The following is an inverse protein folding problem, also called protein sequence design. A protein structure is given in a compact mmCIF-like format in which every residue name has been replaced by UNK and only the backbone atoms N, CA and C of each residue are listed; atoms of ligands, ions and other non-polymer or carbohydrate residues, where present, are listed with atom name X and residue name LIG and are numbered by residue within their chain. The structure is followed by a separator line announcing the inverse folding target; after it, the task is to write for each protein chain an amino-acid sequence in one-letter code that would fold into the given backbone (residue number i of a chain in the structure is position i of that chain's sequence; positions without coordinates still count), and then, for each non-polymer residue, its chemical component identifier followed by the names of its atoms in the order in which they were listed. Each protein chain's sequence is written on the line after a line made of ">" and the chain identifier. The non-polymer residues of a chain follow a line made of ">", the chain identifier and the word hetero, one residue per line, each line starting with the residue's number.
data_IF_339255277968
#
_entry.id   IF_339255277968
#
_cell.length_a   1.000
_cell.length_b   1.000
_cell.length_c   1.000
_cell.angle_alpha   90.00
_cell.angle_beta   90.00
_cell.angle_gamma   90.00
#
_symmetry.space_group_name_H-M   'P 1'
#
loop_
_entity.id
_entity.type
_entity.pdbx_description
1 polymer ?
#
# COMPACT_ATOMS: atom_id res chain seq x y z
N UNK A 1 24.84 -51.44 -33.08
CA UNK A 1 25.57 -50.46 -32.33
C UNK A 1 24.58 -48.81 -33.28
N UNK A 2 23.96 -47.90 -32.58
CA UNK A 2 24.56 -46.67 -31.38
C UNK A 2 22.98 -46.49 -31.16
N UNK A 3 23.08 -46.45 -29.83
CA UNK A 3 22.33 -45.51 -28.93
C UNK A 3 22.68 -44.12 -29.14
N UNK A 4 21.60 -43.20 -29.19
CA UNK A 4 21.35 -41.77 -28.81
C UNK A 4 20.23 -41.12 -28.85
N UNK A 5 19.62 -40.38 -28.32
CA UNK A 5 19.66 -39.50 -26.80
C UNK A 5 18.22 -38.59 -26.57
N UNK A 6 17.98 -39.61 -25.66
CA UNK A 6 16.59 -38.96 -25.09
C UNK A 6 16.88 -37.45 -24.88
N UNK A 7 16.45 -36.19 -25.60
CA UNK A 7 16.92 -34.92 -24.54
C UNK A 7 15.53 -34.66 -24.12
N UNK A 8 14.88 -35.10 -22.83
CA UNK A 8 13.96 -34.41 -21.84
C UNK A 8 14.05 -33.18 -22.06
N UNK A 9 13.09 -32.53 -22.61
CA UNK A 9 12.90 -30.78 -22.63
C UNK A 9 12.15 -30.90 -21.32
N UNK A 10 13.17 -30.43 -20.23
CA UNK A 10 12.63 -30.45 -18.92
C UNK A 10 12.19 -28.92 -19.03
N UNK A 11 10.54 -28.67 -19.42
CA UNK A 11 9.69 -27.51 -19.36
C UNK A 11 10.25 -26.97 -18.07
N UNK A 12 10.76 -25.87 -18.10
CA UNK A 12 11.24 -25.05 -16.92
C UNK A 12 9.94 -24.27 -16.55
N UNK A 13 9.44 -24.82 -15.78
CA UNK A 13 8.13 -23.66 -14.99
C UNK A 13 8.66 -22.90 -13.82
N UNK A 14 8.83 -21.78 -14.90
CA UNK A 14 9.09 -20.50 -14.11
C UNK A 14 7.97 -20.16 -13.63
N UNK A 15 7.51 -20.56 -12.10
CA UNK A 15 6.86 -20.34 -11.40
C UNK A 15 7.07 -18.93 -10.84
N UNK A 16 6.33 -18.28 -11.69
CA UNK A 16 6.60 -16.58 -11.46
C UNK A 16 6.46 -16.41 -10.15
N UNK A 17 7.72 -15.70 -9.54
CA UNK A 17 7.48 -14.88 -8.63
C UNK A 17 6.86 -13.67 -8.70
N UNK A 18 5.29 -14.45 -8.33
CA UNK A 18 4.00 -12.90 -7.84
C UNK A 18 4.70 -12.20 -6.69
N UNK A 19 5.56 -11.16 -7.10
CA UNK A 19 6.01 -10.08 -6.41
C UNK A 19 4.41 -9.15 -6.20
N UNK A 20 3.34 -8.81 -5.56
CA UNK A 20 2.60 -8.16 -5.11
C UNK A 20 2.74 -6.64 -5.76
N UNK A 21 2.53 -6.63 -6.72
CA UNK A 21 2.87 -5.48 -7.61
C UNK A 21 2.21 -4.21 -6.75
N UNK A 22 0.69 -4.56 -6.09
CA UNK A 22 -0.11 -3.26 -5.01
C UNK A 22 0.83 -2.88 -3.97
N UNK A 23 1.44 -3.38 -3.52
CA UNK A 23 2.55 -3.02 -2.37
C UNK A 23 3.46 -1.42 -2.01
N UNK A 24 3.95 -1.78 -3.61
CA UNK A 24 4.95 -0.69 -3.81
C UNK A 24 4.07 0.67 -4.35
N UNK A 25 3.09 0.77 -4.60
CA UNK A 25 2.57 1.49 -5.20
C UNK A 25 1.56 2.17 -3.72
N UNK A 26 1.00 1.02 -2.73
CA UNK A 26 0.23 1.80 -1.87
C UNK A 26 1.45 2.68 -0.67
N UNK A 27 2.46 2.17 -0.82
CA UNK A 27 3.91 2.57 -0.02
C UNK A 27 4.04 4.11 -0.28
N UNK A 28 4.25 4.20 -1.64
CA UNK A 28 4.72 5.43 -2.31
C UNK A 28 3.49 6.53 -1.82
N UNK A 29 2.21 6.09 -2.63
CA UNK A 29 1.01 7.27 -2.12
C UNK A 29 1.07 7.40 -0.43
N UNK A 30 1.16 6.82 0.33
CA UNK A 30 1.05 6.57 1.75
C UNK A 30 2.18 7.62 2.31
N UNK A 31 3.71 7.74 2.01
CA UNK A 31 4.03 7.87 2.76
C UNK A 31 4.01 9.49 2.36
N UNK A 32 3.90 9.28 0.56
CA UNK A 32 3.65 10.96 0.19
C UNK A 32 2.19 11.73 0.74
N UNK A 33 1.20 11.42 1.20
CA UNK A 33 0.32 12.47 1.47
C UNK A 33 0.14 12.29 2.44
N UNK A 34 0.79 11.58 3.74
CA UNK A 34 1.19 11.29 5.52
C UNK A 34 2.23 12.68 5.25
N UNK A 35 2.94 12.77 4.94
CA UNK A 35 4.15 14.19 4.86
C UNK A 35 3.63 14.74 4.12
N UNK A 36 2.35 15.06 3.21
CA UNK A 36 1.92 16.68 2.60
C UNK A 36 0.58 16.84 2.71
N UNK A 37 -0.65 16.01 2.13
CA UNK A 37 -1.54 16.53 2.26
C UNK A 37 -2.53 16.30 3.79
N UNK A 38 -2.08 15.03 4.71
CA UNK A 38 -3.04 14.89 5.74
C UNK A 38 -2.21 15.95 7.09
N UNK A 39 -0.80 16.85 6.56
CA UNK A 39 -0.37 17.63 7.69
C UNK A 39 -0.76 19.08 7.34
N UNK A 40 -1.21 19.36 6.43
CA UNK A 40 -1.57 20.39 5.19
C UNK A 40 -2.70 21.63 6.81
N UNK A 41 -3.63 20.67 6.84
CA UNK A 41 -5.03 21.50 8.27
C UNK A 41 -4.29 20.76 9.32
N UNK A 42 -3.49 19.66 9.58
CA UNK A 42 -3.83 19.28 11.26
C UNK A 42 -2.79 18.36 11.25
N UNK A 43 -2.05 18.17 12.36
CA UNK A 43 -0.75 16.79 12.75
C UNK A 43 -1.17 15.56 12.81
N UNK A 44 -0.85 14.84 11.68
CA UNK A 44 -0.75 13.57 11.52
C UNK A 44 -0.79 12.29 12.70
N UNK A 45 -0.28 13.18 14.20
CA UNK A 45 -0.91 12.63 15.41
C UNK A 45 -2.33 11.19 15.57
N UNK A 46 -3.26 12.25 15.06
CA UNK A 46 -4.54 11.49 15.18
C UNK A 46 -4.24 10.14 14.17
N UNK A 47 -4.68 10.35 12.53
CA UNK A 47 -4.00 8.95 11.69
C UNK A 47 -2.91 8.20 12.58
N UNK A 48 -2.39 8.59 13.19
CA UNK A 48 -0.98 7.71 13.39
C UNK A 48 -1.41 7.09 14.69
N UNK A 49 -1.85 7.22 16.03
CA UNK A 49 -2.57 6.40 16.77
C UNK A 49 -3.85 5.73 16.46
N UNK A 50 -4.37 5.72 15.52
CA UNK A 50 -5.71 4.74 14.57
C UNK A 50 -4.85 3.81 13.59
N UNK A 51 -3.15 3.39 13.53
CA UNK A 51 -2.94 2.66 12.68
C UNK A 51 -3.44 0.98 12.81
N UNK A 52 -3.77 0.48 12.20
CA UNK A 52 -4.16 -1.02 11.90
C UNK A 52 -5.86 -1.08 12.27
N UNK A 53 -6.44 -0.07 12.49
CA UNK A 53 -8.25 0.30 11.79
C UNK A 53 -8.48 -0.53 10.88
N UNK A 54 -9.81 -1.17 11.15
CA UNK A 54 -10.33 -1.95 8.93
C UNK A 54 -10.01 -0.58 8.26
N UNK A 55 -9.82 -1.67 7.03
CA UNK A 55 -9.47 -0.59 5.75
C UNK A 55 -10.85 0.12 5.54
N UNK A 56 -12.30 -0.34 6.06
CA UNK A 56 -13.47 0.32 5.85
C UNK A 56 -13.55 1.72 6.95
N UNK A 57 -13.03 1.50 7.80
CA UNK A 57 -13.33 2.54 9.33
C UNK A 57 -12.02 3.77 8.81
N UNK A 58 -11.21 3.41 7.61
CA UNK A 58 -9.89 4.42 7.17
C UNK A 58 -10.94 4.99 5.72
N UNK A 59 -11.63 4.65 4.86
CA UNK A 59 -12.02 4.72 3.75
C UNK A 59 -13.36 6.22 4.04
N UNK A 60 -14.25 6.04 5.38
CA UNK A 60 -14.78 6.69 6.36
C UNK A 60 -13.85 7.84 6.92
N UNK A 61 -13.12 8.08 7.40
CA UNK A 61 -12.15 8.70 7.67
C UNK A 61 -11.77 9.60 6.63
N UNK A 62 -11.38 8.95 5.79
CA UNK A 62 -10.50 9.85 4.17
C UNK A 62 -11.61 10.72 3.95
N UNK A 63 -12.70 9.41 3.55
CA UNK A 63 -13.78 10.60 2.87
C UNK A 63 -14.59 11.95 3.66
N UNK A 64 -14.39 11.89 4.90
CA UNK A 64 -14.83 12.95 5.76
C UNK A 64 -13.72 13.99 5.59
N UNK A 65 -12.53 13.26 5.30
CA UNK A 65 -11.51 14.61 5.21
C UNK A 65 -11.54 14.97 3.72
N UNK A 66 -11.83 14.48 2.76
CA UNK A 66 -12.49 15.19 1.41
C UNK A 66 -12.83 15.96 1.24
N UNK A 67 -14.41 15.78 2.48
CA UNK A 67 -15.56 16.99 2.56
C UNK A 67 -14.97 17.69 3.27
N UNK A 68 -13.93 17.58 4.12
CA UNK A 68 -13.27 18.47 4.46
C UNK A 68 -12.37 19.45 4.01
N UNK A 69 -12.18 19.31 2.25
CA UNK A 69 -10.81 19.94 1.47
C UNK A 69 -10.20 19.15 1.46
N UNK A 70 -9.40 18.12 2.13
CA UNK A 70 -8.44 16.91 1.48
C UNK A 70 -8.14 17.01 -0.18
N UNK A 71 -7.41 17.44 -0.63
CA UNK A 71 -7.19 16.98 -2.20
C UNK A 71 -6.77 15.24 -2.27
N UNK A 72 -7.64 14.69 -2.28
CA UNK A 72 -7.15 12.67 -2.53
C UNK A 72 -8.39 12.21 -3.21
N UNK A 73 -7.47 12.02 -4.61
CA UNK A 73 -8.82 11.38 -5.63
C UNK A 73 -9.24 9.24 -5.22
N UNK A 74 -9.99 9.69 -5.52
CA UNK A 74 -10.70 8.02 -5.00
C UNK A 74 -9.68 6.57 -5.20
N UNK A 75 -8.72 6.83 -6.15
CA UNK A 75 -7.60 5.55 -6.13
C UNK A 75 -6.70 6.07 -4.85
N UNK A 76 -6.83 7.39 -4.52
CA UNK A 76 -5.70 7.90 -3.15
C UNK A 76 -6.39 7.07 -2.38
N UNK A 77 -7.92 7.19 -1.94
CA UNK A 77 -8.39 7.36 -0.91
C UNK A 77 -8.14 5.67 -0.54
N UNK A 78 -8.45 4.76 -1.54
CA UNK A 78 -8.01 3.06 -1.41
C UNK A 78 -6.90 2.66 -1.17
N UNK A 79 -5.92 3.45 -1.48
CA UNK A 79 -4.52 2.96 -1.07
C UNK A 79 -4.17 3.62 0.02
N UNK A 80 -4.38 4.83 0.20
CA UNK A 80 -4.31 5.02 1.76
C UNK A 80 -4.89 4.53 2.88
N UNK A 81 -6.49 3.97 2.75
CA UNK A 81 -6.91 2.86 3.28
C UNK A 81 -6.30 1.60 4.04
N UNK A 82 -5.83 1.53 2.60
CA UNK A 82 -4.98 -0.38 2.65
C UNK A 82 -3.59 0.41 3.39
N UNK A 83 -2.98 1.25 3.15
CA UNK A 83 -1.79 1.49 3.70
C UNK A 83 -1.93 1.87 5.30
N UNK A 84 -2.95 2.39 5.62
CA UNK A 84 -3.46 2.86 7.25
C UNK A 84 -3.92 1.38 7.82
N UNK A 85 -4.44 0.51 7.37
CA UNK A 85 -5.24 -0.46 7.86
C UNK A 85 -4.34 -1.31 7.97
N UNK A 86 -3.12 -1.38 7.98
CA UNK A 86 -1.63 -2.60 8.32
C UNK A 86 -0.92 -1.55 8.78
N UNK A 87 -0.19 -2.09 9.71
CA UNK A 87 1.04 -1.42 10.42
C UNK A 87 2.31 -1.38 9.58
N UNK A 88 2.14 -1.15 8.24
CA UNK A 88 2.91 -1.22 7.10
C UNK A 88 4.43 -0.11 7.57
N UNK A 89 5.86 -0.77 6.91
CA UNK A 89 6.97 -0.36 7.36
C UNK A 89 6.63 1.23 6.85
N UNK A 90 6.23 1.40 5.86
CA UNK A 90 5.68 2.70 4.93
C UNK A 90 4.67 3.99 6.49
N UNK A 91 3.29 2.83 6.82
CA UNK A 91 2.73 4.23 7.29
C UNK A 91 3.80 4.15 8.89
N UNK A 92 4.09 3.15 9.89
CA UNK A 92 5.12 3.32 10.69
C UNK A 92 6.39 4.26 10.24
N UNK A 93 7.12 4.20 9.15
CA UNK A 93 7.77 5.53 9.01
C UNK A 93 7.50 6.64 9.13
N UNK A 94 6.52 6.71 8.33
CA UNK A 94 5.43 8.42 8.77
C UNK A 94 5.07 8.98 10.02
N UNK A 95 4.68 7.88 10.61
CA UNK A 95 4.17 7.91 12.27
C UNK A 95 5.42 8.02 13.18
N UNK A 96 6.06 7.34 12.94
CA UNK A 96 7.57 7.79 13.69
C UNK A 96 7.96 9.15 13.99
N UNK A 97 7.92 10.41 14.23
CA UNK A 97 7.95 11.20 14.60
C UNK A 97 7.45 12.35 14.92
#
# INVERSE_FOLDING_TARGET
>A
MWRKNIIVLTSLMIAGLYLPQNQAMATDVCEKHLKTTCNSCHSNKEPCSQLGNSLKDWEEILSRMILNGAALSKKEVAAMAECLSQPSAAAKAACQK
#
